data_IF_850519788045
#
_entry.id   IF_850519788045
#
_cell.length_a   1.000
_cell.length_b   1.000
_cell.length_c   1.000
_cell.angle_alpha   90.00
_cell.angle_beta   90.00
_cell.angle_gamma   90.00
#
_symmetry.space_group_name_H-M   'P 1'
#
loop_
_entity.id
_entity.type
_entity.pdbx_description
1 polymer ?
#
# COMPACT_ATOMS: atom_id res chain seq x y z
N UNK A 1 -2.69 -1.13 -17.44
CA UNK A 1 -2.26 -0.98 -15.99
C UNK A 1 -1.25 -2.38 -15.77
N UNK A 2 -0.09 -2.79 -15.56
CA UNK A 2 0.59 -4.35 -16.03
C UNK A 2 -0.06 -5.14 -14.89
N UNK A 3 -0.08 -5.96 -15.89
CA UNK A 3 -1.00 -7.40 -14.98
C UNK A 3 -0.23 -7.69 -13.28
N UNK A 4 1.23 -7.42 -13.41
CA UNK A 4 1.29 -7.44 -12.22
C UNK A 4 1.23 -6.33 -10.70
N UNK A 5 0.68 -5.70 -11.78
CA UNK A 5 0.46 -4.41 -10.40
C UNK A 5 -1.19 -4.54 -9.82
N UNK A 6 -1.81 -5.07 -10.84
CA UNK A 6 -2.96 -5.70 -10.53
C UNK A 6 -3.20 -7.05 -9.91
N UNK A 7 -2.20 -8.04 -9.99
CA UNK A 7 -2.20 -9.15 -9.14
C UNK A 7 -1.59 -8.84 -7.80
N UNK A 8 -0.53 -7.91 -7.82
CA UNK A 8 0.13 -7.51 -6.47
C UNK A 8 -1.20 -6.80 -5.36
N UNK A 9 -1.89 -5.80 -6.08
CA UNK A 9 -3.11 -5.25 -5.16
C UNK A 9 -4.11 -5.87 -5.09
N UNK A 10 -4.45 -7.09 -6.08
CA UNK A 10 -5.68 -8.31 -5.59
C UNK A 10 -5.07 -8.70 -3.91
N UNK A 11 -3.75 -9.34 -4.29
CA UNK A 11 -3.40 -10.26 -2.75
C UNK A 11 -3.04 -8.89 -1.77
N UNK A 12 -2.32 -7.67 -1.74
CA UNK A 12 -2.47 -6.66 -0.69
C UNK A 12 -4.37 -6.64 0.26
N UNK A 13 -4.79 -6.60 -0.96
CA UNK A 13 -6.30 -6.24 -0.53
C UNK A 13 -7.07 -7.92 0.42
N UNK A 14 -6.59 -8.51 -0.36
CA UNK A 14 -7.07 -9.99 0.59
C UNK A 14 -6.67 -10.04 1.93
N UNK A 15 -4.99 -9.79 2.24
CA UNK A 15 -4.23 -9.67 3.27
C UNK A 15 -4.82 -8.85 4.56
N UNK A 16 -5.43 -7.48 3.73
CA UNK A 16 -5.58 -6.17 4.61
C UNK A 16 -6.93 -6.75 4.99
N UNK A 17 -7.62 -7.39 4.09
CA UNK A 17 -9.01 -7.97 4.67
C UNK A 17 -9.10 -9.00 5.70
N UNK A 18 -8.08 -10.00 5.84
CA UNK A 18 -7.95 -10.92 6.79
C UNK A 18 -7.11 -10.65 8.03
N UNK A 19 -6.17 -9.48 7.63
CA UNK A 19 -5.65 -8.65 9.09
C UNK A 19 -6.76 -7.80 9.98
N UNK A 20 -7.80 -7.12 9.06
CA UNK A 20 -8.73 -5.99 9.38
C UNK A 20 -10.23 -7.11 10.22
N UNK A 21 -10.24 -8.47 9.27
CA UNK A 21 -11.08 -9.44 9.95
C UNK A 21 -10.84 -10.15 11.09
N UNK A 22 -9.25 -10.16 11.33
CA UNK A 22 -8.76 -10.69 12.79
C UNK A 22 -9.22 -9.74 13.83
N UNK A 23 -9.32 -8.34 13.60
CA UNK A 23 -9.95 -7.60 14.98
C UNK A 23 -11.57 -7.43 14.86
N UNK A 24 -12.21 -7.95 14.13
CA UNK A 24 -13.85 -7.86 14.68
C UNK A 24 -14.13 -9.45 14.74
N UNK A 25 -12.90 -10.69 14.16
CA UNK A 25 -12.80 -12.29 15.01
C UNK A 25 -12.13 -12.59 15.32
N UNK A 26 -11.45 -12.19 15.94
CA UNK A 26 -10.32 -13.26 16.48
C UNK A 26 -9.94 -14.00 16.37
N UNK A 27 -8.70 -14.52 15.59
CA UNK A 27 -8.47 -16.14 15.23
C UNK A 27 -8.46 -16.62 17.05
N UNK A 28 -9.07 -18.20 17.42
CA UNK A 28 -8.81 -18.68 18.45
C UNK A 28 -7.16 -19.05 18.98
N UNK A 29 -7.28 -18.68 20.64
CA UNK A 29 -5.93 -19.10 20.93
C UNK A 29 -4.68 -18.45 20.53
N UNK A 30 -3.40 -18.41 20.23
CA UNK A 30 -2.06 -17.75 19.60
C UNK A 30 -2.27 -16.56 18.37
N UNK A 31 -3.03 -17.12 17.66
CA UNK A 31 -3.37 -16.64 16.34
C UNK A 31 -3.67 -14.61 16.38
N UNK A 32 -4.37 -14.54 17.14
CA UNK A 32 -4.73 -13.21 17.51
C UNK A 32 -3.75 -11.94 17.72
N UNK A 33 -2.78 -12.24 19.08
CA UNK A 33 -2.12 -11.58 19.17
C UNK A 33 -0.56 -11.14 17.84
N UNK A 34 -0.43 -12.81 17.49
CA UNK A 34 0.69 -12.70 16.61
C UNK A 34 0.05 -11.64 15.13
N UNK A 35 -1.16 -11.65 14.62
CA UNK A 35 -1.80 -11.25 13.35
C UNK A 35 -2.18 -9.42 13.92
N UNK A 36 -2.19 -9.22 15.12
CA UNK A 36 -1.95 -7.55 15.33
C UNK A 36 -1.13 -6.90 15.35
N UNK A 37 0.06 -7.99 15.68
CA UNK A 37 1.59 -7.55 15.66
C UNK A 37 2.39 -7.51 14.62
N UNK A 38 1.46 -8.86 13.11
CA UNK A 38 2.09 -8.63 11.94
C UNK A 38 1.11 -7.41 11.41
N UNK A 39 0.01 -7.24 11.96
CA UNK A 39 -1.13 -5.86 11.47
C UNK A 39 0.12 -4.26 11.70
N UNK A 40 0.24 -4.33 12.63
CA UNK A 40 1.36 -3.41 13.36
C UNK A 40 2.71 -2.94 12.47
N UNK A 41 3.09 -4.45 11.92
CA UNK A 41 4.54 -4.09 11.30
C UNK A 41 4.21 -3.61 10.37
N UNK A 42 2.77 -4.44 9.28
CA UNK A 42 2.58 -3.72 8.44
C UNK A 42 2.24 -2.35 7.89
N UNK A 43 1.71 -2.08 8.97
CA UNK A 43 1.03 -0.56 8.63
C UNK A 43 1.97 0.41 9.07
N UNK A 44 2.97 0.07 9.80
CA UNK A 44 4.64 0.81 10.44
C UNK A 44 5.07 0.93 9.06
N UNK A 45 5.58 -0.60 8.47
CA UNK A 45 6.34 -0.43 7.13
C UNK A 45 5.94 0.59 5.95
N UNK A 46 3.99 0.48 6.19
CA UNK A 46 3.59 1.15 4.62
C UNK A 46 3.92 2.94 4.92
N UNK A 47 3.31 3.20 6.16
CA UNK A 47 3.76 4.60 6.86
C UNK A 47 5.10 4.72 6.58
N UNK A 48 5.77 4.33 6.73
CA UNK A 48 7.61 4.49 6.56
C UNK A 48 8.20 4.47 5.09
N UNK A 49 7.31 3.49 4.41
CA UNK A 49 7.19 3.54 2.57
C UNK A 49 6.98 5.18 2.44
N UNK A 50 5.60 5.25 2.76
CA UNK A 50 4.69 5.93 2.29
C UNK A 50 5.80 7.76 2.48
N UNK A 51 6.24 7.71 3.83
CA UNK A 51 7.34 8.74 4.22
C UNK A 51 8.59 9.08 3.29
N UNK A 52 8.91 8.07 3.02
CA UNK A 52 9.90 7.90 2.37
C UNK A 52 10.05 8.20 0.85
N UNK A 53 8.84 8.08 0.39
CA UNK A 53 8.74 8.01 -1.23
C UNK A 53 8.32 9.37 -1.30
N UNK A 54 7.27 10.28 -0.26
CA UNK A 54 6.80 11.58 -0.45
C UNK A 54 7.94 12.30 -0.36
N UNK A 55 9.21 11.90 0.85
CA UNK A 55 10.35 13.11 0.90
C UNK A 55 10.97 12.94 -0.42
N UNK A 56 11.51 11.54 -0.71
CA UNK A 56 12.30 11.86 -1.81
C UNK A 56 12.46 11.71 -3.05
N UNK A 57 11.16 11.20 -3.15
CA UNK A 57 10.11 11.56 -4.99
C UNK A 57 9.68 13.03 -5.09
N UNK A 58 9.57 13.54 -3.66
CA UNK A 58 8.80 14.92 -4.05
C UNK A 58 8.35 15.51 -5.08
N UNK A 59 10.01 16.21 -5.44
CA UNK A 59 10.16 17.07 -6.20
C UNK A 59 10.29 16.63 -7.93
N UNK A 60 10.04 15.06 -8.32
CA UNK A 60 10.29 14.63 -9.39
C UNK A 60 9.28 13.82 -10.09
N UNK A 61 7.92 13.72 -8.79
CA UNK A 61 6.49 12.87 -9.30
C UNK A 61 5.79 13.79 -8.96
N UNK A 62 4.18 14.24 -9.94
CA UNK A 62 3.34 14.82 -9.54
C UNK A 62 2.44 14.17 -8.67
N UNK A 63 2.74 14.71 -7.62
CA UNK A 63 1.47 13.50 -6.56
C UNK A 63 0.09 14.14 -6.67
N UNK A 64 -0.55 13.10 -6.68
CA UNK A 64 -2.02 13.26 -6.17
C UNK A 64 -2.97 13.24 -5.25
N UNK A 65 -3.81 13.34 -4.41
CA UNK A 65 -4.10 12.92 -3.39
C UNK A 65 -4.75 11.32 -3.01
N UNK A 66 -5.04 10.64 -4.02
CA UNK A 66 -5.24 9.24 -4.29
C UNK A 66 -4.47 8.59 -4.41
N UNK A 67 -2.73 9.10 -4.52
CA UNK A 67 -1.92 8.35 -4.84
C UNK A 67 -1.03 7.70 -3.21
N UNK A 68 -1.29 8.85 -2.24
CA UNK A 68 -0.94 8.52 -1.11
C UNK A 68 -2.06 7.01 -0.55
N UNK A 69 -3.17 7.02 -0.82
CA UNK A 69 -3.81 6.14 -0.60
C UNK A 69 -3.70 4.75 -1.54
N UNK A 70 -2.69 4.45 -2.68
CA UNK A 70 -2.05 3.11 -2.90
C UNK A 70 -1.26 3.45 -2.40
N UNK A 71 -0.36 4.03 -1.82
CA UNK A 71 0.77 3.50 -0.88
C UNK A 71 0.61 2.59 0.38
N UNK A 72 -0.34 3.61 1.32
CA UNK A 72 -0.60 3.22 2.02
C UNK A 72 -1.20 1.51 2.31
N UNK A 73 -2.02 1.07 1.24
CA UNK A 73 -3.06 0.05 1.11
C UNK A 73 -2.08 -1.04 -0.07
N UNK A 74 -1.30 -0.42 -0.86
CA UNK A 74 -0.40 -1.27 -1.83
C UNK A 74 0.95 -1.04 -1.46
N UNK A 75 1.45 -0.10 -0.73
CA UNK A 75 3.04 -0.44 -0.49
C UNK A 75 3.94 0.15 -2.08
N UNK A 76 4.65 -0.74 -1.85
CA UNK A 76 5.35 -0.68 -3.36
C UNK A 76 4.66 -1.02 -4.70
N UNK A 77 3.74 -1.74 -4.79
CA UNK A 77 2.76 -1.75 -5.80
C UNK A 77 2.10 -0.55 -6.36
N UNK A 78 1.65 0.15 -5.24
CA UNK A 78 1.24 1.30 -5.26
C UNK A 78 1.88 2.57 -5.79
N UNK A 79 2.96 2.55 -5.38
CA UNK A 79 4.23 3.38 -5.59
C UNK A 79 4.53 3.03 -7.01
N UNK A 80 4.74 1.94 -7.52
CA UNK A 80 5.32 1.67 -9.29
C UNK A 80 3.72 1.68 -9.66
N UNK A 81 2.73 1.73 -9.56
CA UNK A 81 1.42 1.81 -10.26
C UNK A 81 1.50 3.28 -10.40
N UNK A 82 2.17 4.22 -9.52
CA UNK A 82 2.28 5.80 -9.75
C UNK A 82 2.84 6.18 -10.82
N UNK A 83 3.99 5.51 -10.43
CA UNK A 83 5.62 6.12 -11.50
C UNK A 83 4.80 5.08 -12.74
N UNK A 84 4.54 4.35 -13.08
CA UNK A 84 4.23 3.51 -14.97
C UNK A 84 2.72 4.58 -15.24
N UNK A 85 2.07 5.34 -14.00
CA UNK A 85 1.11 6.35 -14.45
C UNK A 85 1.60 7.75 -14.59
N UNK A 86 2.65 8.26 -14.52
CA UNK A 86 3.26 9.45 -14.62
C UNK A 86 4.14 9.99 -16.11
N UNK A 87 4.44 9.18 -16.81
CA UNK A 87 4.43 9.27 -18.32
C UNK A 87 3.35 9.78 -19.03
N UNK A 88 1.95 9.23 -18.57
CA UNK A 88 0.17 9.59 -18.99
C UNK A 88 0.20 11.25 -18.33
N UNK A 89 0.39 11.41 -17.26
CA UNK A 89 0.25 12.53 -16.58
C UNK A 89 0.66 13.78 -17.11
N UNK A 90 2.48 13.45 -17.46
CA UNK A 90 3.71 14.74 -17.85
C UNK A 90 3.22 15.25 -19.34
N UNK A 91 2.56 14.51 -20.21
CA UNK A 91 1.22 14.48 -21.17
C UNK A 91 0.01 15.71 -21.36
N UNK A 92 -0.53 15.65 -20.82
CA UNK A 92 -1.79 16.04 -20.37
C UNK A 92 -1.57 17.96 -19.47
N UNK A 93 -0.36 18.05 -19.01
CA UNK A 93 -0.01 20.02 -19.00
C UNK A 93 0.75 20.75 -20.16
#
# INVERSE_FOLDING_TARGET
>A
MSALVWVGRSVFAIIWGAMLANIVWPFPGKGFPLFLILLFILVTLHLLQLLMFATVYREHIQWRRGDYWQIILFGVVGWLAIVQDQPHRQQRD
#
